data_IF_627821908847
#
_entry.id   IF_627821908847
#
_cell.length_a   1.000
_cell.length_b   1.000
_cell.length_c   1.000
_cell.angle_alpha   90.00
_cell.angle_beta   90.00
_cell.angle_gamma   90.00
#
_symmetry.space_group_name_H-M   'P 1'
#
loop_
_entity.id
_entity.type
_entity.pdbx_description
1 polymer ?
#
# COMPACT_ATOMS: atom_id res chain seq x y z
N UNK A 1 -25.12 -45.31 13.59
CA UNK A 1 -25.71 -43.72 13.33
C UNK A 1 -24.74 -42.60 14.21
N UNK A 2 -24.80 -41.79 13.78
CA UNK A 2 -24.05 -40.51 14.48
C UNK A 2 -23.96 -40.59 15.86
N UNK A 3 -22.63 -40.15 16.14
CA UNK A 3 -22.64 -38.49 16.09
C UNK A 3 -20.89 -38.12 16.88
N UNK A 4 -19.83 -38.22 15.79
CA UNK A 4 -18.98 -37.06 15.90
C UNK A 4 -18.80 -35.39 16.87
N UNK A 5 -18.40 -35.82 18.10
CA UNK A 5 -18.75 -34.35 18.77
C UNK A 5 -17.49 -33.12 18.20
N UNK A 6 -18.01 -32.15 17.06
CA UNK A 6 -17.85 -31.31 16.40
C UNK A 6 -17.05 -30.22 17.59
N UNK A 7 -15.54 -30.03 18.14
CA UNK A 7 -15.16 -28.99 18.87
C UNK A 7 -15.17 -27.76 18.23
N UNK A 8 -16.14 -27.25 18.25
CA UNK A 8 -15.93 -25.62 18.04
C UNK A 8 -14.87 -24.96 18.51
N UNK A 9 -13.75 -24.70 17.99
CA UNK A 9 -12.37 -23.77 18.09
C UNK A 9 -12.95 -22.88 17.01
N UNK A 10 -13.11 -21.47 18.17
CA UNK A 10 -13.49 -20.68 17.93
C UNK A 10 -11.99 -20.05 18.23
N UNK A 11 -11.54 -20.07 16.69
CA UNK A 11 -10.05 -19.12 17.06
C UNK A 11 -10.79 -17.65 16.95
N UNK A 12 -10.34 -17.35 18.17
CA UNK A 12 -10.28 -15.51 18.28
C UNK A 12 -9.55 -15.12 17.31
N UNK A 13 -9.92 -14.49 16.19
CA UNK A 13 -8.76 -13.69 15.00
C UNK A 13 -8.38 -12.38 15.96
N UNK A 14 -6.66 -12.86 16.12
CA UNK A 14 -6.31 -11.58 16.54
C UNK A 14 -6.20 -10.17 15.56
N UNK A 15 -6.85 -9.21 16.10
CA UNK A 15 -6.91 -8.25 15.49
C UNK A 15 -5.86 -8.08 15.17
N UNK A 16 -5.82 -7.74 13.59
CA UNK A 16 -4.09 -7.45 12.64
C UNK A 16 -4.13 -5.99 12.88
N UNK A 17 -2.66 -5.68 13.44
CA UNK A 17 -2.85 -3.89 13.35
C UNK A 17 -2.66 -3.45 12.49
N UNK A 18 -3.51 -2.76 11.24
CA UNK A 18 -3.60 -2.06 10.38
C UNK A 18 -2.59 -1.46 9.74
N UNK A 19 -2.90 -1.34 8.51
CA UNK A 19 -1.49 -0.24 8.20
C UNK A 19 -2.65 0.96 7.50
N UNK A 20 -1.31 2.12 7.75
CA UNK A 20 -1.85 3.62 7.36
C UNK A 20 -1.41 3.90 6.20
N UNK A 21 -2.07 4.23 5.09
CA UNK A 21 -1.31 5.13 4.05
C UNK A 21 -2.01 6.36 4.22
N UNK A 22 -0.78 7.27 3.60
CA UNK A 22 -1.32 8.99 3.90
C UNK A 22 -0.64 9.49 2.63
N UNK A 23 -1.54 10.48 2.30
CA UNK A 23 -1.58 11.23 0.65
C UNK A 23 -0.16 12.37 0.43
N UNK A 24 0.47 12.63 -0.46
CA UNK A 24 0.42 13.85 -0.70
C UNK A 24 0.44 13.57 -2.65
N UNK A 25 -0.11 14.61 -3.13
CA UNK A 25 0.06 15.19 -4.33
C UNK A 25 0.97 16.16 -4.90
N UNK A 26 2.03 15.86 -5.42
CA UNK A 26 2.83 16.59 -5.99
C UNK A 26 1.78 17.18 -7.45
N UNK A 27 2.66 18.52 -8.00
CA UNK A 27 1.81 19.02 -8.36
C UNK A 27 0.99 18.42 -9.60
N UNK A 28 -0.12 18.70 -10.02
CA UNK A 28 -1.22 18.24 -10.77
C UNK A 28 -0.94 18.68 -12.39
N UNK A 29 -0.34 17.78 -12.55
CA UNK A 29 -0.39 17.29 -14.22
C UNK A 29 -1.58 16.91 -15.17
N UNK A 30 -2.29 16.36 -14.33
CA UNK A 30 -3.51 15.32 -15.22
C UNK A 30 -4.18 14.57 -13.81
N UNK A 31 -4.97 14.06 -14.00
CA UNK A 31 -5.74 12.54 -13.00
C UNK A 31 -5.95 11.86 -14.06
N UNK A 32 -6.12 10.52 -13.64
CA UNK A 32 -6.55 9.21 -14.32
C UNK A 32 -7.75 8.22 -13.26
N UNK A 33 -8.76 7.72 -13.94
CA UNK A 33 -9.02 7.16 -13.25
C UNK A 33 -8.55 5.51 -13.26
N UNK A 34 -8.24 5.00 -12.51
CA UNK A 34 -7.48 3.53 -12.02
C UNK A 34 -8.27 2.59 -12.07
N UNK A 35 -9.88 2.50 -11.87
CA UNK A 35 -11.20 1.63 -12.01
C UNK A 35 -10.70 0.25 -11.78
N UNK A 36 -10.88 -0.05 -12.74
CA UNK A 36 -10.21 -1.77 -12.96
C UNK A 36 -9.07 -2.14 -12.54
N UNK A 37 -8.38 -1.52 -12.66
CA UNK A 37 -6.84 -1.70 -12.28
C UNK A 37 -6.41 -1.92 -11.00
N UNK A 38 -7.31 -0.87 -9.86
CA UNK A 38 -6.97 -0.81 -8.62
C UNK A 38 -6.47 -1.96 -7.85
N UNK A 39 -7.17 -3.03 -7.75
CA UNK A 39 -7.03 -4.28 -7.24
C UNK A 39 -5.65 -4.92 -7.79
N UNK A 40 -5.46 -5.20 -9.42
CA UNK A 40 -4.27 -5.80 -9.42
C UNK A 40 -2.59 -4.86 -9.37
N UNK A 41 -2.79 -3.78 -8.88
CA UNK A 41 -1.91 -2.65 -8.65
C UNK A 41 -1.52 -3.10 -7.36
N UNK A 42 -2.65 -2.82 -6.46
CA UNK A 42 -2.72 -2.96 -5.04
C UNK A 42 -2.08 -4.48 -4.70
N UNK A 43 -2.57 -5.27 -5.37
CA UNK A 43 -1.87 -6.66 -5.32
C UNK A 43 -0.59 -6.86 -5.49
N UNK A 44 0.16 -6.13 -7.06
CA UNK A 44 1.13 -6.20 -7.15
C UNK A 44 2.12 -5.58 -6.45
N UNK A 45 1.72 -4.62 -6.01
CA UNK A 45 2.92 -3.63 -5.02
C UNK A 45 2.56 -4.44 -3.62
N UNK A 46 1.45 -4.59 -2.98
CA UNK A 46 1.82 -5.60 -2.05
C UNK A 46 2.53 -6.56 -1.57
N UNK A 47 2.99 -7.47 -3.05
CA UNK A 47 3.87 -8.62 -3.21
C UNK A 47 5.25 -8.04 -3.22
N UNK A 48 5.42 -6.75 -4.15
CA UNK A 48 6.67 -5.83 -3.75
C UNK A 48 7.39 -6.01 -2.24
N UNK A 49 6.25 -4.95 -1.85
CA UNK A 49 6.42 -4.65 -0.50
C UNK A 49 7.01 -5.82 0.76
N UNK A 50 6.10 -6.53 0.06
CA UNK A 50 5.78 -8.23 1.55
C UNK A 50 7.52 -8.86 0.47
N UNK A 51 7.71 -8.60 -0.01
CA UNK A 51 9.23 -9.36 -0.62
C UNK A 51 10.31 -9.13 -0.01
N UNK A 52 10.63 -7.40 -0.65
CA UNK A 52 11.66 -6.80 0.00
C UNK A 52 11.77 -6.85 1.41
N UNK A 53 10.46 -6.35 2.27
CA UNK A 53 10.44 -6.74 3.56
C UNK A 53 11.15 -8.22 4.43
N UNK A 54 10.48 -8.92 3.17
CA UNK A 54 11.72 -10.10 3.81
C UNK A 54 13.06 -10.44 3.67
N UNK A 55 13.49 -10.02 2.92
CA UNK A 55 14.79 -9.88 2.45
C UNK A 55 15.67 -8.59 2.81
N UNK A 56 14.93 -7.99 4.01
CA UNK A 56 15.43 -6.61 5.06
C UNK A 56 16.01 -5.98 3.67
N UNK A 57 15.50 -5.88 2.21
CA UNK A 57 15.92 -4.59 1.38
C UNK A 57 15.52 -3.22 1.27
N UNK A 58 16.28 -2.52 2.08
CA UNK A 58 16.28 -0.73 1.79
C UNK A 58 16.11 -0.42 0.25
N UNK A 59 16.49 -1.17 -0.20
CA UNK A 59 16.45 -0.68 -2.17
C UNK A 59 15.43 -0.19 -2.15
N UNK A 60 15.60 0.87 -3.80
CA UNK A 60 14.23 1.70 -4.58
C UNK A 60 13.82 0.68 -5.02
N UNK A 61 12.91 -0.06 -5.16
CA UNK A 61 11.94 -0.52 -6.82
C UNK A 61 11.38 0.48 -7.38
N UNK A 62 11.06 0.15 -8.48
CA UNK A 62 10.65 1.03 -9.94
C UNK A 62 9.74 -0.18 -10.65
N UNK A 63 8.60 0.59 -10.98
CA UNK A 63 8.25 -0.26 -12.67
C UNK A 63 6.56 0.33 -13.04
N UNK A 64 6.05 -0.42 -13.86
CA UNK A 64 5.18 -0.38 -14.41
C UNK A 64 3.94 -1.16 -14.39
N UNK A 65 3.11 -1.25 -14.20
CA UNK A 65 1.50 -1.88 -13.89
C UNK A 65 0.73 -1.51 -14.84
N UNK A 66 -0.05 -2.03 -15.82
CA UNK A 66 -1.01 -1.54 -16.35
C UNK A 66 -1.17 -0.23 -16.91
N UNK A 67 0.16 0.18 -17.18
CA UNK A 67 0.14 1.91 -17.41
C UNK A 67 0.51 2.68 -16.65
N UNK A 68 0.51 2.34 -15.05
CA UNK A 68 0.31 3.11 -13.93
C UNK A 68 2.39 2.81 -13.31
N UNK A 69 2.35 4.06 -13.41
CA UNK A 69 4.31 3.59 -13.07
C UNK A 69 4.25 3.84 -11.36
N UNK A 70 5.11 3.12 -10.63
CA UNK A 70 5.39 3.21 -9.14
C UNK A 70 7.10 3.30 -9.01
N UNK A 71 7.26 3.85 -8.32
CA UNK A 71 8.62 3.57 -7.10
C UNK A 71 8.09 3.71 -5.58
N UNK A 72 8.74 2.73 -4.81
CA UNK A 72 8.73 1.93 -3.63
C UNK A 72 10.21 2.57 -3.32
N UNK A 73 10.15 2.67 -1.89
CA UNK A 73 11.48 2.30 -1.25
C UNK A 73 10.88 2.20 0.65
N UNK A 74 11.55 1.47 1.62
CA UNK A 74 11.44 1.35 2.92
C UNK A 74 12.66 2.19 3.65
N UNK A 75 12.30 2.17 4.64
CA UNK A 75 13.17 2.73 6.13
C UNK A 75 13.24 2.35 7.07
N UNK A 76 14.12 2.91 8.21
CA UNK A 76 13.83 1.74 9.22
C UNK A 76 14.87 1.14 9.65
N UNK A 77 14.55 0.91 10.55
CA UNK A 77 15.68 -0.80 11.25
C UNK A 77 15.28 -2.09 10.17
N UNK A 78 16.03 -2.39 9.31
CA UNK A 78 16.56 -3.32 8.54
C UNK A 78 15.06 -3.26 7.61
N UNK A 79 14.51 -1.99 7.20
CA UNK A 79 13.57 -1.76 6.13
C UNK A 79 12.63 -2.81 5.88
N UNK A 80 12.08 -3.92 7.38
CA UNK A 80 11.27 -4.43 7.35
C UNK A 80 9.90 -4.40 8.24
N UNK A 81 8.66 -4.92 7.90
CA UNK A 81 7.53 -4.78 8.03
C UNK A 81 7.10 -5.97 8.79
N UNK A 82 6.00 -6.22 9.66
CA UNK A 82 5.45 -7.11 10.45
C UNK A 82 3.93 -7.26 9.98
N UNK A 83 3.61 -6.21 9.28
CA UNK A 83 1.91 -6.03 8.01
C UNK A 83 2.48 -7.77 7.20
N UNK A 84 1.38 -8.52 7.22
CA UNK A 84 1.30 -9.63 6.09
C UNK A 84 1.06 -8.80 4.79
N UNK A 85 0.95 -9.69 4.17
CA UNK A 85 1.12 -9.11 2.24
C UNK A 85 -0.45 -8.69 1.91
N UNK A 86 -1.31 -9.38 2.56
CA UNK A 86 -3.06 -9.32 2.39
C UNK A 86 -3.16 -7.82 3.25
N UNK A 87 -2.33 -7.75 4.05
CA UNK A 87 -2.87 -6.14 5.19
C UNK A 87 -2.50 -4.86 4.56
N UNK A 88 -0.83 -5.26 3.66
CA UNK A 88 -0.66 -4.11 2.85
C UNK A 88 -1.46 -3.90 1.59
N UNK A 89 -1.99 -4.96 0.72
CA UNK A 89 -2.80 -4.93 -0.44
C UNK A 89 -3.92 -4.45 0.25
N UNK A 90 -4.94 -4.57 1.33
CA UNK A 90 -6.02 -3.97 1.75
C UNK A 90 -6.10 -2.71 2.22
N UNK A 91 -4.78 -1.96 2.84
CA UNK A 91 -4.65 -0.81 2.80
C UNK A 91 -4.09 0.33 1.77
N UNK A 92 -3.52 -0.61 1.02
CA UNK A 92 -3.37 0.42 -0.81
C UNK A 92 -4.92 0.58 -1.66
N UNK A 93 -5.90 -0.92 -1.57
CA UNK A 93 -7.24 -0.66 -2.02
C UNK A 93 -7.72 -0.20 -1.39
N UNK A 94 -7.03 0.20 0.24
CA UNK A 94 -8.83 0.90 0.55
C UNK A 94 -8.54 2.55 0.56
N UNK A 95 -7.12 2.92 0.49
CA UNK A 95 -6.81 4.09 0.06
C UNK A 95 -6.70 4.57 -1.46
N UNK A 96 -7.14 3.64 -2.56
CA UNK A 96 -7.00 4.14 -3.80
C UNK A 96 -8.46 4.23 -4.13
N UNK A 97 -9.58 3.45 -3.38
CA UNK A 97 -10.95 2.92 -3.86
C UNK A 97 -12.10 4.31 -3.02
N UNK A 98 -11.02 4.69 -1.56
CA UNK A 98 -12.40 5.50 -0.50
C UNK A 98 -11.45 6.79 -0.51
N UNK A 99 -10.11 7.10 -0.64
CA UNK A 99 -9.44 8.89 -0.26
C UNK A 99 -9.71 9.22 -2.02
N UNK A 100 -8.65 8.37 -2.18
CA UNK A 100 -8.93 8.66 -4.05
C UNK A 100 -10.14 8.71 -5.16
N UNK A 101 -10.98 8.01 -4.65
CA UNK A 101 -12.14 7.45 -4.69
C UNK A 101 -11.99 6.96 -6.62
N UNK A 102 -11.07 6.04 -6.97
CA UNK A 102 -10.77 5.26 -8.35
C UNK A 102 -10.13 6.68 -8.81
N UNK A 103 -9.66 7.92 -8.65
CA UNK A 103 -8.97 8.98 -9.37
C UNK A 103 -7.52 9.52 -8.67
N UNK A 104 -6.45 8.91 -9.56
CA UNK A 104 -5.54 9.41 -9.20
C UNK A 104 -5.05 10.49 -10.02
N UNK A 105 -4.46 11.64 -9.51
CA UNK A 105 -3.87 12.53 -10.25
C UNK A 105 -2.15 12.75 -10.09
N UNK A 106 -1.70 13.36 -10.83
CA UNK A 106 0.03 13.63 -11.06
C UNK A 106 0.63 12.11 -10.57
N UNK A 107 1.42 12.28 -10.15
CA UNK A 107 2.24 11.65 -9.21
C UNK A 107 2.03 11.68 -7.59
N UNK A 108 1.41 11.24 -7.40
CA UNK A 108 1.07 11.03 -5.89
C UNK A 108 2.49 10.77 -5.39
N UNK A 109 2.69 10.78 -3.66
CA UNK A 109 3.58 10.21 -2.59
C UNK A 109 2.28 9.80 -1.35
N UNK A 110 2.56 8.41 -1.56
CA UNK A 110 2.14 7.62 -0.16
C UNK A 110 3.17 7.14 0.87
N UNK A 111 2.69 7.84 1.83
CA UNK A 111 3.38 7.15 3.22
C UNK A 111 2.67 5.96 3.62
N UNK A 112 3.61 4.74 4.27
CA UNK A 112 2.84 3.32 4.45
C UNK A 112 3.46 3.39 5.84
N UNK A 113 2.54 3.54 6.93
CA UNK A 113 2.93 2.66 8.59
C UNK A 113 2.57 1.76 8.82
N UNK A 114 2.94 1.14 10.03
CA UNK A 114 2.62 -0.31 10.38
C UNK A 114 2.50 -0.31 11.47
N UNK A 115 3.31 0.63 12.41
CA UNK A 115 4.21 1.44 13.95
C UNK A 115 5.79 0.27 13.84
N UNK A 116 6.08 0.69 14.45
CA UNK A 116 7.48 0.45 14.99
C UNK A 116 8.72 1.24 14.74
N UNK A 117 9.57 0.76 13.59
CA UNK A 117 10.70 1.73 13.07
C UNK A 117 10.34 1.74 11.82
N UNK A 118 9.41 0.93 10.77
CA UNK A 118 8.90 0.78 9.34
C UNK A 118 8.01 1.87 9.51
N UNK A 119 8.80 2.75 8.22
CA UNK A 119 8.42 3.49 7.42
C UNK A 119 9.15 3.48 6.03
N UNK A 120 7.67 3.77 4.62
CA UNK A 120 7.29 3.46 3.59
C UNK A 120 7.24 4.08 2.89
N UNK A 121 7.70 4.45 1.65
CA UNK A 121 7.13 5.70 0.52
C UNK A 121 6.88 5.33 -0.79
N UNK A 122 5.58 5.45 -1.39
CA UNK A 122 5.53 5.00 -2.45
C UNK A 122 4.68 5.70 -3.39
N UNK A 123 5.97 6.55 -4.39
CA UNK A 123 5.43 6.82 -5.46
C UNK A 123 4.13 6.08 -7.06
N UNK A 124 2.88 6.65 -6.96
CA UNK A 124 1.98 6.12 -7.66
C UNK A 124 1.65 7.32 -8.64
N UNK A 125 1.59 6.63 -10.05
CA UNK A 125 0.37 7.62 -10.89
C UNK A 125 0.02 7.24 -12.30
N UNK A 126 0.11 8.05 -13.41
CA UNK A 126 -0.59 7.32 -14.31
C UNK A 126 0.61 8.09 -15.04
N UNK A 127 1.37 6.48 -15.96
CA UNK A 127 2.11 6.34 -16.45
C UNK A 127 2.35 8.03 -17.59
N UNK A 128 1.75 8.31 -17.99
CA UNK A 128 1.55 9.25 -18.94
C UNK A 128 1.68 10.84 -18.04
N UNK A 129 1.41 11.23 -16.95
CA UNK A 129 2.23 11.89 -15.85
C UNK A 129 2.92 11.49 -15.17
N UNK A 130 3.73 10.37 -14.89
CA UNK A 130 4.24 10.57 -13.69
C UNK A 130 5.53 11.68 -14.09
N UNK A 131 6.03 11.84 -12.83
CA UNK A 131 7.23 12.77 -12.79
C UNK A 131 7.76 11.92 -11.62
N UNK A 132 9.02 11.22 -12.23
CA UNK A 132 9.91 10.10 -11.31
C UNK A 132 10.61 11.55 -10.27
N UNK A 133 10.75 12.36 -10.95
CA UNK A 133 12.26 13.46 -10.22
C UNK A 133 11.31 13.73 -8.98
N UNK A 134 9.93 14.10 -8.89
CA UNK A 134 9.40 14.26 -7.69
C UNK A 134 9.21 13.49 -6.28
N UNK A 135 9.86 14.54 -5.28
CA UNK A 135 10.16 13.82 -4.24
C UNK A 135 9.17 13.10 -3.65
N UNK A 136 9.52 11.94 -2.96
CA UNK A 136 8.28 11.50 -2.29
C UNK A 136 9.11 10.64 -0.78
N UNK A 137 8.64 11.29 0.34
CA UNK A 137 9.45 10.88 1.39
C UNK A 137 8.98 11.87 2.83
N UNK A 138 10.01 11.31 3.99
CA UNK A 138 9.76 11.86 4.90
C UNK A 138 9.65 13.61 5.05
N UNK A 139 10.15 14.62 4.22
CA UNK A 139 10.24 15.81 4.00
C UNK A 139 8.60 16.42 3.92
N UNK A 140 7.75 15.50 3.12
CA UNK A 140 6.44 15.96 2.63
C UNK A 140 5.80 15.97 4.07
N UNK A 141 4.79 16.93 4.05
CA UNK A 141 3.41 16.71 5.01
C UNK A 141 2.27 16.25 4.23
N UNK A 142 2.23 15.09 5.01
CA UNK A 142 1.02 14.11 4.37
C UNK A 142 -0.26 14.63 4.73
N UNK A 143 -1.62 14.68 4.50
CA UNK A 143 -2.70 14.94 4.97
C UNK A 143 -3.96 14.33 4.68
N UNK A 144 -4.44 13.81 3.64
CA UNK A 144 -4.86 12.70 3.38
C UNK A 144 -4.86 11.09 3.73
N UNK A 145 -5.52 10.68 5.23
CA UNK A 145 -5.35 9.13 5.57
C UNK A 145 -6.15 8.84 5.36
N UNK A 146 -6.10 7.24 5.15
CA UNK A 146 -6.88 6.33 5.29
C UNK A 146 -6.13 4.86 6.02
N UNK A 147 -6.44 4.01 6.95
CA UNK A 147 -6.22 2.73 7.99
C UNK A 147 -6.53 1.49 7.18
N UNK A 148 -6.33 1.01 6.74
CA UNK A 148 -7.10 -0.41 6.52
C UNK A 148 -6.39 -1.71 6.56
N UNK A 149 -6.74 -2.82 5.73
CA UNK A 149 -6.05 -3.87 6.04
C UNK A 149 -6.36 -4.91 7.61
N UNK A 150 -7.84 -4.33 7.82
CA UNK A 150 -8.55 -5.48 8.57
C UNK A 150 -9.55 -6.13 7.44
N UNK A 151 -9.11 -7.39 7.35
CA UNK A 151 -10.43 -8.27 6.85
C UNK A 151 -11.62 -8.37 6.33
N UNK A 152 -12.14 -7.33 5.73
CA UNK A 152 -13.74 -7.47 4.90
C UNK A 152 -13.53 -6.83 3.53
N UNK A 153 -13.53 -7.77 2.93
CA UNK A 153 -13.55 -7.93 1.30
C UNK A 153 -15.32 -8.01 1.26
#
# INVERSE_FOLDING_TARGET
MASDVSSSTTSSLVARTPMTVCEKINAVAGCATIGSYVYTISSAIAGLIWAQSHEKSCATSSGTIDGWSYEYYATGRNCDTTAQQETIHGALYHYLTTVDKDKVCGTQCLSLDHGGTYEAYLKLGKTAYFDSSAYCGPLLSFVNCASGGVNSF
#
